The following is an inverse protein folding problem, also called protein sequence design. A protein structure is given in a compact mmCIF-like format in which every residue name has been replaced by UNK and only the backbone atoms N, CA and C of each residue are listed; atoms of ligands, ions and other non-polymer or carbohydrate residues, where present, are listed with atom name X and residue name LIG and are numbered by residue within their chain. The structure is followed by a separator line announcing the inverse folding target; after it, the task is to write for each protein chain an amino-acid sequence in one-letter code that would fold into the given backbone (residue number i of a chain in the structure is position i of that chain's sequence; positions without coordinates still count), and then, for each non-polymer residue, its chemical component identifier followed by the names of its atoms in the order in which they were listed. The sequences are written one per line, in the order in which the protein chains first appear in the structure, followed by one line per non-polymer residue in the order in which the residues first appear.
data_IF_853925554571
#
_entry.id   IF_853925554571
#
_cell.length_a   1.000
_cell.length_b   1.000
_cell.length_c   1.000
_cell.angle_alpha   90.00
_cell.angle_beta   90.00
_cell.angle_gamma   90.00
#
_symmetry.space_group_name_H-M   'P 1'
#
loop_
_entity.id
_entity.type
_entity.pdbx_description
1 polymer ?
#
# COMPACT_ATOMS: atom_id res chain seq x y z
N UNK A 1 11.91 5.72 -22.06
CA UNK A 1 12.53 5.17 -20.95
C UNK A 1 11.41 4.87 -19.60
N UNK A 2 11.08 3.69 -19.22
CA UNK A 2 10.09 3.76 -18.41
C UNK A 2 10.57 4.57 -16.77
N UNK A 3 9.63 5.24 -16.02
CA UNK A 3 9.39 5.66 -15.46
C UNK A 3 8.83 4.46 -13.86
N UNK A 4 9.42 3.89 -13.55
CA UNK A 4 8.94 3.16 -12.08
C UNK A 4 8.20 3.47 -11.43
N UNK A 5 6.96 3.13 -10.80
CA UNK A 5 6.00 3.31 -10.09
C UNK A 5 5.95 2.64 -8.95
N UNK A 6 5.81 3.16 -7.57
CA UNK A 6 5.13 1.97 -6.35
C UNK A 6 3.99 2.74 -6.54
N UNK A 7 3.07 1.10 -5.96
CA UNK A 7 1.56 1.02 -5.96
C UNK A 7 1.46 0.50 -4.40
N UNK A 8 0.95 0.89 -3.33
CA UNK A 8 0.27 0.69 -2.22
C UNK A 8 -1.12 0.43 -2.33
N UNK A 9 -1.60 -0.66 -1.87
CA UNK A 9 -2.81 -1.14 -1.86
C UNK A 9 -3.08 -2.23 -0.40
N UNK A 10 -4.10 -1.28 0.30
CA UNK A 10 -4.68 -1.89 1.39
C UNK A 10 -6.17 -2.35 0.64
N UNK A 11 -6.32 -3.59 1.12
CA UNK A 11 -7.33 -4.62 0.54
C UNK A 11 -8.41 -5.02 1.92
N UNK A 12 -9.77 -4.52 1.97
CA UNK A 12 -10.19 -5.57 2.76
C UNK A 12 -10.80 -6.81 2.39
N UNK A 13 -10.31 -7.80 3.10
CA UNK A 13 -10.59 -9.38 2.76
C UNK A 13 -11.92 -10.03 2.48
N UNK A 14 -12.91 -9.34 3.42
CA UNK A 14 -13.91 -9.80 3.34
C UNK A 14 -14.64 -9.05 2.00
N UNK A 15 -14.60 -7.71 1.59
CA UNK A 15 -15.20 -7.35 0.55
C UNK A 15 -14.43 -7.16 -0.72
N UNK A 16 -13.15 -7.30 -0.68
CA UNK A 16 -12.40 -7.72 -1.88
C UNK A 16 -11.77 -6.51 -2.48
N UNK A 17 -12.11 -5.40 -1.54
CA UNK A 17 -11.97 -4.17 -1.87
C UNK A 17 -11.15 -3.41 -1.74
N UNK A 18 -10.11 -2.23 -2.42
CA UNK A 18 -9.00 -1.68 -1.60
C UNK A 18 -9.51 -0.47 -0.70
N UNK A 19 -8.83 -0.28 0.26
CA UNK A 19 -9.73 1.01 1.54
C UNK A 19 -8.23 1.98 1.12
N UNK A 20 -7.28 1.59 0.44
CA UNK A 20 -6.23 2.42 0.31
C UNK A 20 -5.71 2.36 -0.90
N UNK A 21 -5.53 3.12 -1.89
CA UNK A 21 -4.99 3.02 -3.03
C UNK A 21 -3.64 3.89 -3.87
N UNK A 22 -2.49 4.02 -3.49
CA UNK A 22 -1.89 5.03 -3.69
C UNK A 22 -0.80 5.15 -4.63
N UNK A 23 -0.37 5.85 -5.44
CA UNK A 23 1.06 5.56 -5.99
C UNK A 23 2.15 6.93 -5.68
N UNK A 24 3.48 6.28 -5.70
CA UNK A 24 4.19 7.15 -5.22
C UNK A 24 5.41 6.92 -6.55
N UNK A 25 6.40 7.73 -6.30
CA UNK A 25 7.29 7.81 -7.28
C UNK A 25 8.40 6.87 -6.86
N UNK A 26 8.71 6.78 -5.69
CA UNK A 26 10.00 6.13 -4.99
C UNK A 26 9.71 5.45 -3.73
N UNK A 27 10.80 4.16 -4.03
CA UNK A 27 10.06 3.55 -2.51
C UNK A 27 10.33 4.04 -1.33
N UNK A 28 11.29 5.15 -0.86
CA UNK A 28 11.20 6.00 0.04
C UNK A 28 10.20 6.61 0.22
N UNK A 29 9.25 7.23 -0.26
CA UNK A 29 7.97 8.15 0.22
C UNK A 29 7.00 6.60 0.33
N UNK A 30 7.00 5.72 -0.54
CA UNK A 30 5.87 4.68 0.01
C UNK A 30 6.23 4.11 1.35
N UNK A 31 7.35 3.69 1.76
CA UNK A 31 7.49 3.74 2.99
C UNK A 31 7.43 4.79 4.11
N UNK A 32 7.88 5.84 3.96
CA UNK A 32 7.55 6.93 4.95
C UNK A 32 6.28 6.94 5.23
N UNK A 33 5.19 6.87 3.39
CA UNK A 33 3.57 6.54 4.12
C UNK A 33 2.95 5.75 4.96
N UNK A 34 3.46 4.91 4.32
CA UNK A 34 3.06 3.56 5.54
C UNK A 34 3.26 3.41 6.70
N UNK A 35 4.97 3.74 6.83
CA UNK A 35 5.02 4.60 9.04
C UNK A 35 4.45 5.53 9.45
N UNK A 36 4.07 6.27 8.54
CA UNK A 36 3.40 7.54 9.15
C UNK A 36 1.97 7.22 9.21
N UNK A 37 1.41 7.15 8.66
CA UNK A 37 0.23 6.15 8.44
C UNK A 37 0.09 4.66 9.20
N UNK A 38 0.87 4.65 9.67
CA UNK A 38 0.40 3.49 10.90
C UNK A 38 -0.16 1.92 10.04
N UNK A 39 0.15 2.27 8.42
CA UNK A 39 -0.50 1.13 7.73
C UNK A 39 -0.64 0.02 8.58
N UNK A 40 0.88 -1.41 9.13
CA UNK A 40 0.69 -2.04 9.66
C UNK A 40 0.23 -1.88 10.67
N UNK A 41 0.23 -1.33 11.45
CA UNK A 41 -0.79 -1.53 12.80
C UNK A 41 -2.06 -1.16 12.28
N UNK A 42 -2.42 -0.63 11.62
CA UNK A 42 -4.31 -0.11 11.40
C UNK A 42 -4.65 -1.18 10.38
N UNK A 43 -3.54 -1.42 9.60
CA UNK A 43 -4.48 -2.77 8.76
C UNK A 43 -4.14 -4.24 8.90
N UNK A 44 -4.09 -4.88 10.18
CA UNK A 44 -3.43 -6.29 10.34
C UNK A 44 -4.18 -7.55 9.39
N UNK A 45 -3.30 -8.33 9.38
CA UNK A 45 -4.12 -9.77 8.75
C UNK A 45 -5.04 -10.41 10.13
N UNK A 46 -5.68 -11.12 9.78
CA UNK A 46 -6.56 -11.20 8.14
C UNK A 46 -7.54 -10.06 7.75
N UNK A 47 -7.93 -9.95 8.59
CA UNK A 47 -8.83 -8.45 7.66
C UNK A 47 -8.55 -7.68 7.05
N UNK A 48 -6.86 -7.47 6.65
CA UNK A 48 -6.53 -6.60 5.92
C UNK A 48 -5.29 -7.29 5.38
N UNK A 49 -4.84 -6.61 3.61
CA UNK A 49 -3.68 -7.49 3.27
C UNK A 49 -2.92 -6.16 2.55
N UNK A 50 -1.71 -6.20 2.34
CA UNK A 50 -1.03 -5.13 2.16
C UNK A 50 -0.17 -5.31 0.69
N UNK A 51 -0.66 -4.71 -0.32
CA UNK A 51 0.25 -5.66 -1.40
C UNK A 51 0.95 -3.82 -2.20
N UNK A 52 2.14 -4.43 -2.18
CA UNK A 52 3.13 -2.85 -2.85
C UNK A 52 3.52 -4.00 -4.53
N UNK A 53 3.20 -2.86 -4.98
CA UNK A 53 3.70 -3.06 -6.59
C UNK A 53 4.68 -2.07 -7.09
N UNK A 54 6.03 -2.51 -7.84
CA UNK A 54 6.72 -1.49 -8.67
C UNK A 54 6.44 -2.22 -9.68
N UNK A 55 6.14 -1.03 -10.85
CA UNK A 55 6.54 -0.90 -12.47
C UNK A 55 7.35 -0.36 -12.70
#
# INVERSE_FOLDING_TARGET
MAVKSWFLSVVDTATHKPVIHKMFFTAPELNKFIKEQKIVEEYKKPQYYIVKENY
#
